data_IF_923074351793
#
_entry.id   IF_923074351793
#
_cell.length_a   1.000
_cell.length_b   1.000
_cell.length_c   1.000
_cell.angle_alpha   90.00
_cell.angle_beta   90.00
_cell.angle_gamma   90.00
#
_symmetry.space_group_name_H-M   'P 1'
#
loop_
_entity.id
_entity.type
_entity.pdbx_description
1 polymer ?
#
# COMPACT_ATOMS: atom_id res chain seq x y z
N UNK A 1 16.49 -33.27 26.49
CA UNK A 1 16.76 -32.08 25.76
C UNK A 1 16.05 -30.89 26.15
N UNK A 2 17.65 -30.27 26.05
CA UNK A 2 17.79 -29.17 26.47
C UNK A 2 18.28 -27.79 25.83
N UNK A 3 18.26 -28.22 24.29
CA UNK A 3 18.80 -27.27 23.49
C UNK A 3 17.33 -26.48 22.33
N UNK A 4 16.54 -26.57 22.79
CA UNK A 4 15.35 -25.80 22.18
C UNK A 4 14.83 -24.35 22.85
N UNK A 5 15.95 -23.95 23.65
CA UNK A 5 15.95 -22.64 24.69
C UNK A 5 16.61 -22.23 24.23
N UNK A 6 16.16 -21.79 22.34
CA UNK A 6 17.11 -20.42 22.31
C UNK A 6 15.56 -19.28 22.17
N UNK A 7 15.47 -19.01 23.52
CA UNK A 7 14.72 -17.70 23.88
C UNK A 7 15.61 -16.64 23.71
N UNK A 8 16.90 -16.98 23.43
CA UNK A 8 17.78 -15.94 22.77
C UNK A 8 17.87 -15.96 20.91
N UNK A 9 16.86 -15.81 20.63
CA UNK A 9 16.89 -14.87 18.95
C UNK A 9 16.59 -13.40 19.51
N UNK A 10 17.81 -13.09 20.72
CA UNK A 10 17.70 -12.16 21.21
C UNK A 10 18.66 -11.03 19.46
N UNK A 11 17.63 -10.65 19.15
CA UNK A 11 18.08 -9.51 18.14
C UNK A 11 18.88 -9.47 17.61
N UNK A 12 19.18 -10.60 16.13
CA UNK A 12 20.34 -10.37 15.75
C UNK A 12 20.42 -9.36 14.93
N UNK A 13 21.71 -8.68 14.73
CA UNK A 13 21.66 -7.16 14.39
C UNK A 13 21.29 -7.14 13.11
N UNK A 14 21.85 -8.60 12.55
CA UNK A 14 21.68 -8.53 11.34
C UNK A 14 19.99 -8.59 10.51
N UNK A 15 19.02 -9.32 11.20
CA UNK A 15 17.59 -9.17 10.99
C UNK A 15 17.45 -7.56 11.31
N UNK A 16 17.74 -7.08 12.44
CA UNK A 16 17.21 -5.87 12.77
C UNK A 16 17.96 -4.69 11.65
N UNK A 17 18.83 -4.80 11.29
CA UNK A 17 19.28 -4.06 9.73
C UNK A 17 18.36 -4.24 8.54
N UNK A 18 18.32 -5.49 8.48
CA UNK A 18 17.18 -6.47 7.32
C UNK A 18 15.93 -5.42 7.40
N UNK A 19 15.91 -5.50 8.20
CA UNK A 19 14.05 -4.68 8.77
C UNK A 19 14.36 -3.60 8.36
N UNK A 20 15.12 -2.64 9.04
CA UNK A 20 15.24 -1.23 8.52
C UNK A 20 15.75 -0.96 7.08
N UNK A 21 16.46 -1.45 6.38
CA UNK A 21 16.70 -1.85 4.96
C UNK A 21 15.22 -1.38 4.36
N UNK A 22 14.73 -3.26 4.33
CA UNK A 22 13.49 -3.14 4.08
C UNK A 22 12.38 -2.38 4.18
N UNK A 23 12.45 -1.71 5.18
CA UNK A 23 11.35 -0.58 5.71
C UNK A 23 11.81 0.73 4.86
N UNK A 24 12.43 0.85 4.74
CA UNK A 24 12.88 2.32 4.30
C UNK A 24 12.63 2.12 2.49
N UNK A 25 13.49 0.18 2.11
CA UNK A 25 12.66 0.50 0.57
C UNK A 25 11.40 0.68 0.10
N UNK A 26 10.56 0.07 1.45
CA UNK A 26 8.73 0.53 1.06
C UNK A 26 8.83 1.45 1.35
N UNK A 27 8.84 2.31 1.81
CA UNK A 27 8.86 3.37 2.48
C UNK A 27 9.14 4.34 1.15
N UNK A 28 9.99 4.33 0.18
CA UNK A 28 10.09 4.77 -1.00
C UNK A 28 9.43 4.24 -1.91
N UNK A 29 9.73 2.82 -1.77
CA UNK A 29 8.47 2.76 -2.89
C UNK A 29 6.80 2.97 -3.07
N UNK A 30 6.25 2.71 -2.05
CA UNK A 30 5.40 3.95 -1.53
C UNK A 30 5.13 4.70 -1.89
N UNK A 31 5.92 5.59 -2.18
CA UNK A 31 6.10 7.08 -2.66
C UNK A 31 6.32 7.47 -4.03
N UNK A 32 6.82 6.68 -4.91
CA UNK A 32 6.77 6.08 -6.03
C UNK A 32 5.34 5.29 -6.60
N UNK A 33 4.98 4.55 -6.05
CA UNK A 33 3.94 4.10 -6.25
C UNK A 33 2.74 5.04 -6.55
N UNK A 34 2.48 5.76 -5.43
CA UNK A 34 1.61 7.20 -5.64
C UNK A 34 2.06 8.12 -7.00
N UNK A 35 3.08 8.75 -6.91
CA UNK A 35 3.60 9.19 -8.47
C UNK A 35 3.36 8.61 -9.85
N UNK A 36 3.68 7.01 -9.62
CA UNK A 36 3.48 6.44 -10.40
C UNK A 36 1.89 6.42 -11.31
N UNK A 37 0.51 5.95 -9.71
CA UNK A 37 -0.35 6.10 -10.55
C UNK A 37 -1.30 7.95 -10.91
N UNK A 38 -0.21 8.82 -10.30
CA UNK A 38 -0.89 10.11 -10.79
C UNK A 38 -0.29 10.20 -12.01
N UNK A 39 0.88 10.22 -12.40
CA UNK A 39 1.24 9.63 -13.76
C UNK A 39 0.51 9.04 -15.11
N UNK A 40 0.03 7.71 -14.49
CA UNK A 40 -0.88 6.81 -15.41
C UNK A 40 -2.12 7.11 -15.50
N UNK A 41 -3.11 7.31 -14.57
CA UNK A 41 -4.16 7.54 -14.10
C UNK A 41 -4.81 9.01 -13.62
N UNK A 42 -3.69 10.28 -13.12
CA UNK A 42 -4.15 11.29 -12.44
C UNK A 42 -4.40 11.76 -11.18
N UNK A 43 -4.55 12.62 -10.45
CA UNK A 43 -4.41 12.66 -8.96
C UNK A 43 -5.80 13.36 -8.81
N UNK A 44 -6.26 14.03 -9.74
CA UNK A 44 -7.51 14.73 -9.79
C UNK A 44 -8.65 14.38 -10.15
N UNK A 45 -9.47 14.62 -10.54
CA UNK A 45 -11.17 13.85 -10.37
C UNK A 45 -11.21 13.84 -11.67
N UNK A 46 -10.75 14.83 -12.66
CA UNK A 46 -11.14 15.76 -13.74
C UNK A 46 -10.09 14.48 -14.73
N UNK A 47 -8.74 14.65 -14.36
CA UNK A 47 -8.14 13.62 -14.84
C UNK A 47 -8.43 12.14 -14.72
N UNK A 48 -8.68 11.76 -13.80
CA UNK A 48 -9.10 10.45 -13.40
C UNK A 48 -10.04 9.99 -14.06
N UNK A 49 -11.77 10.96 -14.08
CA UNK A 49 -12.62 10.32 -15.01
C UNK A 49 -11.89 10.42 -16.23
N UNK A 50 -11.83 11.45 -16.95
CA UNK A 50 -11.07 11.37 -17.98
C UNK A 50 -10.05 10.10 -19.08
N UNK A 51 -9.16 9.25 -17.85
CA UNK A 51 -8.77 8.64 -18.06
C UNK A 51 -9.49 7.10 -18.23
N UNK A 52 -10.52 7.36 -16.99
CA UNK A 52 -11.37 6.01 -16.82
C UNK A 52 -12.39 6.03 -17.89
N UNK A 53 -12.97 7.56 -18.29
CA UNK A 53 -14.41 7.25 -19.24
C UNK A 53 -13.88 7.88 -20.73
N UNK A 54 -12.97 8.29 -20.90
CA UNK A 54 -12.41 9.43 -21.72
C UNK A 54 -13.41 11.02 -21.45
N UNK A 55 -12.85 11.84 -22.49
CA UNK A 55 -13.41 13.24 -22.76
C UNK A 55 -13.90 13.24 -24.27
N UNK A 56 -15.34 13.13 -25.12
CA UNK A 56 -15.18 13.35 -26.00
C UNK A 56 -14.80 14.98 -26.96
N UNK A 57 -15.13 16.04 -25.82
CA UNK A 57 -14.77 17.36 -26.32
C UNK A 57 -12.76 17.45 -26.40
N UNK A 58 -12.29 16.65 -25.57
CA UNK A 58 -10.98 16.43 -25.67
C UNK A 58 -10.34 15.50 -26.83
N UNK A 59 -11.15 14.98 -27.50
CA UNK A 59 -10.98 13.66 -28.14
C UNK A 59 -9.88 12.74 -26.93
N UNK A 60 -10.17 12.50 -25.99
CA UNK A 60 -9.13 11.21 -25.13
C UNK A 60 -9.92 10.28 -25.00
N UNK A 61 -9.75 8.81 -25.55
CA UNK A 61 -10.39 7.95 -25.12
C UNK A 61 -10.16 7.20 -24.10
N UNK A 62 -11.46 6.52 -23.41
CA UNK A 62 -11.55 5.67 -22.39
C UNK A 62 -9.97 4.92 -22.68
N UNK A 63 -9.39 4.26 -21.36
CA UNK A 63 -8.38 3.73 -21.20
C UNK A 63 -9.19 1.70 -21.57
N UNK A 64 -8.15 1.60 -21.96
CA UNK A 64 -8.70 0.16 -22.60
C UNK A 64 -8.75 -1.12 -21.26
N UNK A 65 -9.90 -1.86 -21.50
CA UNK A 65 -10.32 -3.15 -20.45
C UNK A 65 -9.12 -3.73 -20.17
N UNK A 66 -8.21 -3.96 -20.94
CA UNK A 66 -7.01 -5.00 -20.79
C UNK A 66 -5.97 -4.59 -20.30
N UNK A 67 -5.79 -3.07 -20.29
CA UNK A 67 -4.26 -1.90 -19.87
C UNK A 67 -5.21 -2.06 -17.81
N UNK A 68 -6.26 -1.51 -17.99
CA UNK A 68 -6.75 -1.43 -16.51
C UNK A 68 -6.69 -2.63 -15.72
N UNK A 69 -6.77 -3.87 -16.13
CA UNK A 69 -6.87 -5.33 -15.63
C UNK A 69 -5.54 -5.25 -15.01
N UNK A 70 -4.48 -5.36 -16.28
CA UNK A 70 -3.29 -5.21 -16.15
C UNK A 70 -3.11 -4.62 -14.59
N UNK A 71 -3.12 -3.31 -14.92
CA UNK A 71 -3.02 -2.39 -13.74
C UNK A 71 -3.22 -2.79 -12.42
N UNK A 72 -4.83 -3.40 -12.49
CA UNK A 72 -5.09 -3.43 -11.27
C UNK A 72 -4.80 -5.22 -10.62
N UNK A 73 -4.02 -6.16 -11.33
CA UNK A 73 -3.70 -7.20 -11.30
C UNK A 73 -1.87 -6.79 -10.78
N UNK A 74 -1.91 -6.10 -11.18
CA UNK A 74 -0.32 -5.35 -10.93
C UNK A 74 -0.62 -5.33 -9.18
N UNK A 75 -0.65 -3.88 -8.71
CA UNK A 75 -1.44 -3.34 -7.96
C UNK A 75 -2.18 -3.96 -6.79
N UNK A 76 -2.93 -5.20 -7.24
CA UNK A 76 -3.50 -6.25 -5.96
C UNK A 76 -2.12 -6.81 -5.29
N UNK A 77 -1.45 -7.53 -6.28
CA UNK A 77 0.00 -8.20 -6.01
C UNK A 77 0.88 -7.70 -5.50
N UNK A 78 1.28 -5.97 -6.04
CA UNK A 78 2.12 -5.19 -4.89
C UNK A 78 1.58 -4.39 -3.64
N UNK A 79 0.55 -4.61 -3.56
CA UNK A 79 -0.07 -4.08 -2.41
C UNK A 79 -0.15 -5.14 -1.61
N UNK A 80 -0.54 -6.55 -1.78
CA UNK A 80 -0.42 -7.58 -0.89
C UNK A 80 1.14 -7.82 -0.48
N UNK A 81 1.98 -7.72 -1.09
CA UNK A 81 3.30 -7.52 -0.28
C UNK A 81 3.91 -6.56 0.21
N UNK A 82 3.54 -5.64 -0.05
CA UNK A 82 3.46 -4.80 0.58
C UNK A 82 3.59 -4.36 1.66
N UNK A 83 1.93 -5.19 1.76
CA UNK A 83 1.33 -4.59 3.17
C UNK A 83 1.84 -5.89 4.12
N UNK A 84 1.94 -6.93 3.78
CA UNK A 84 2.14 -8.54 4.33
C UNK A 84 3.62 -8.20 4.57
N UNK A 85 4.64 -7.08 4.22
CA UNK A 85 6.05 -7.00 5.14
C UNK A 85 6.14 -6.23 6.11
N UNK A 86 5.08 -5.06 5.31
CA UNK A 86 5.30 -3.93 6.73
C UNK A 86 4.34 -4.32 7.92
N UNK A 87 3.32 -5.28 7.81
CA UNK A 87 2.63 -5.99 8.57
C UNK A 87 3.30 -6.67 9.63
N UNK A 88 4.25 -7.64 8.71
CA UNK A 88 4.80 -8.09 10.00
C UNK A 88 5.76 -7.79 10.64
N UNK A 89 6.75 -6.46 10.13
CA UNK A 89 7.76 -5.73 10.66
C UNK A 89 7.04 -5.01 11.73
N UNK A 90 5.85 -4.26 11.37
CA UNK A 90 4.99 -3.58 12.71
C UNK A 90 4.71 -4.24 13.75
N UNK A 91 4.09 -5.63 12.99
CA UNK A 91 3.21 -6.47 14.73
C UNK A 91 4.81 -6.80 15.26
N UNK A 92 5.54 -7.19 14.41
CA UNK A 92 6.77 -7.69 15.84
C UNK A 92 7.47 -6.72 16.78
N UNK A 93 7.46 -5.33 15.85
CA UNK A 93 8.48 -4.40 16.61
C UNK A 93 6.94 -3.54 17.78
N UNK A 94 6.35 -4.03 17.58
CA UNK A 94 4.89 -3.35 18.48
C UNK A 94 4.04 -4.61 19.19
N UNK A 95 3.95 -5.28 19.17
CA UNK A 95 3.15 -6.90 19.52
C UNK A 95 2.48 -6.22 20.96
N UNK A 96 3.04 -5.85 22.14
CA UNK A 96 2.29 -5.45 23.05
C UNK A 96 1.54 -4.38 22.81
N UNK A 97 1.20 -3.59 21.98
CA UNK A 97 -0.01 -2.40 22.04
C UNK A 97 -1.10 -2.93 21.11
N UNK A 98 -2.28 -3.23 21.67
CA UNK A 98 -3.37 -3.06 21.03
C UNK A 98 -4.10 -2.54 19.66
N UNK A 99 -3.42 -1.49 20.09
CA UNK A 99 -3.68 -0.83 18.49
C UNK A 99 -3.09 -0.74 17.52
N UNK A 100 -1.68 -2.10 17.26
CA UNK A 100 -0.84 -2.33 16.59
C UNK A 100 -1.74 -3.24 15.49
N UNK A 101 -2.60 -4.06 16.11
CA UNK A 101 -3.71 -5.11 15.43
C UNK A 101 -4.73 -4.48 14.49
N UNK A 102 -5.06 -3.81 15.13
CA UNK A 102 -5.69 -2.61 14.68
C UNK A 102 -5.39 -1.87 13.45
N UNK A 103 -4.60 -1.23 13.65
CA UNK A 103 -3.56 -0.39 12.52
C UNK A 103 -2.96 -1.37 11.27
N UNK A 104 -3.04 -2.95 11.40
CA UNK A 104 -2.83 -3.65 10.37
C UNK A 104 -4.08 -4.13 9.72
N UNK A 105 -4.90 -4.45 10.57
CA UNK A 105 -6.36 -4.56 9.97
C UNK A 105 -7.18 -3.34 9.01
N UNK A 106 -6.82 -1.99 9.62
CA UNK A 106 -7.33 -1.24 8.46
C UNK A 106 -6.08 -1.27 7.43
N UNK A 107 -4.90 -1.56 7.41
CA UNK A 107 -3.90 -1.16 6.17
C UNK A 107 -4.48 -1.99 5.36
N UNK A 108 -4.94 -3.67 5.56
CA UNK A 108 -4.88 -4.44 4.94
C UNK A 108 -6.53 -4.02 4.21
N UNK A 109 -7.40 -3.70 4.91
CA UNK A 109 -8.69 -3.62 4.19
C UNK A 109 -8.48 -2.05 3.26
N UNK A 110 -7.72 -1.30 3.78
CA UNK A 110 -7.59 0.06 2.67
C UNK A 110 -7.14 -0.27 1.43
N UNK A 111 -5.75 -1.40 1.77
CA UNK A 111 -5.19 -1.26 0.65
C UNK A 111 -5.46 -2.94 -0.57
N UNK A 112 -6.09 -3.72 -0.15
CA UNK A 112 -7.16 -4.54 -0.98
C UNK A 112 -8.06 -3.97 -1.61
N UNK A 113 -8.67 -2.98 -0.74
CA UNK A 113 -10.16 -2.52 -1.20
C UNK A 113 -9.91 -1.26 -2.47
N UNK A 114 -8.95 -1.12 -2.14
CA UNK A 114 -8.67 0.30 -3.41
C UNK A 114 -8.59 -0.42 -4.91
N UNK A 115 -7.64 -1.30 -5.37
CA UNK A 115 -7.54 -2.26 -6.95
C UNK A 115 -8.76 -2.42 -7.43
N UNK A 116 -9.95 -3.46 -6.30
CA UNK A 116 -10.96 -3.51 -6.26
C UNK A 116 -11.96 -2.60 -6.47
N UNK A 117 -12.27 -1.51 -6.13
CA UNK A 117 -12.65 -0.17 -6.13
C UNK A 117 -12.61 0.52 -7.43
N UNK A 118 -11.26 0.27 -7.58
CA UNK A 118 -10.71 1.20 -9.38
C UNK A 118 -11.44 0.28 -10.49
N UNK A 119 -11.27 -1.30 -10.08
CA UNK A 119 -12.70 -1.79 -11.54
C UNK A 119 -13.74 -1.59 -11.33
N UNK A 120 -14.31 -1.36 -10.22
CA UNK A 120 -16.09 -1.08 -10.08
C UNK A 120 -16.17 -0.17 -10.66
N UNK A 121 -15.67 1.17 -10.15
CA UNK A 121 -15.26 2.94 -10.63
C UNK A 121 -15.83 2.55 -12.46
N UNK A 122 -14.87 1.89 -12.92
CA UNK A 122 -14.90 1.53 -14.83
C UNK A 122 -16.20 0.93 -15.04
N UNK A 123 -16.54 0.27 -14.35
CA UNK A 123 -18.09 -0.50 -14.40
C UNK A 123 -19.40 0.25 -14.16
N UNK A 124 -19.46 1.08 -12.87
CA UNK A 124 -20.33 1.36 -12.34
C UNK A 124 -20.82 2.85 -12.35
N UNK A 125 -20.03 3.86 -11.78
CA UNK A 125 -20.04 5.18 -11.89
C UNK A 125 -18.55 5.73 -11.07
N UNK A 126 -18.57 7.35 -11.03
CA UNK A 126 -17.91 8.19 -10.38
C UNK A 126 -17.80 8.12 -9.27
N UNK A 127 -18.95 8.06 -8.33
CA UNK A 127 -18.93 7.58 -7.10
C UNK A 127 -17.93 6.80 -6.52
N UNK A 128 -17.40 5.48 -7.33
CA UNK A 128 -16.00 4.65 -6.88
C UNK A 128 -15.06 5.49 -7.02
N UNK A 129 -14.81 6.07 -8.15
CA UNK A 129 -13.20 7.07 -8.14
C UNK A 129 -13.38 7.77 -6.67
N UNK A 130 -14.05 8.09 -6.42
CA UNK A 130 -13.62 8.97 -4.95
C UNK A 130 -13.58 8.22 -3.91
N UNK A 131 -14.30 7.25 -3.85
CA UNK A 131 -13.91 5.56 -3.03
C UNK A 131 -12.22 5.50 -3.36
N UNK A 132 -12.25 4.85 -4.49
CA UNK A 132 -10.89 4.43 -5.19
C UNK A 132 -9.53 5.44 -4.26
N UNK A 133 -10.24 6.97 -4.67
CA UNK A 133 -9.07 7.80 -4.68
C UNK A 133 -8.36 8.39 -2.81
N UNK A 134 -10.15 8.09 -2.47
CA UNK A 134 -9.48 7.58 -0.49
C UNK A 134 -8.74 6.97 -0.15
N UNK A 135 -9.58 5.44 -0.81
CA UNK A 135 -8.49 4.35 -0.07
C UNK A 135 -7.11 4.28 -0.56
N UNK A 136 -6.70 4.67 -1.91
CA UNK A 136 -5.51 4.73 -2.44
C UNK A 136 -4.78 5.52 -1.44
N UNK A 137 -5.07 6.74 -1.66
CA UNK A 137 -4.45 8.02 -0.49
C UNK A 137 -4.03 7.40 0.81
N UNK A 138 -5.04 7.12 1.74
CA UNK A 138 -5.30 6.46 3.22
C UNK A 138 -4.46 4.89 3.57
N UNK A 139 -4.27 4.32 2.82
CA UNK A 139 -3.45 3.21 2.69
C UNK A 139 -2.06 3.36 2.59
N UNK A 140 -1.66 4.07 1.48
CA UNK A 140 -0.42 4.65 1.28
C UNK A 140 0.35 5.37 2.63
N UNK A 141 -0.57 6.60 3.02
CA UNK A 141 0.18 7.48 4.03
C UNK A 141 0.03 6.54 5.00
N UNK A 142 -0.75 5.37 5.64
CA UNK A 142 -1.04 4.41 6.47
C UNK A 142 0.30 3.89 6.53
N UNK A 143 0.75 3.18 5.18
CA UNK A 143 1.87 1.94 4.89
C UNK A 143 3.29 2.99 5.62
N UNK A 144 3.49 4.25 4.94
CA UNK A 144 4.53 5.09 5.14
C UNK A 144 4.63 5.67 6.58
N UNK A 145 3.46 5.88 6.87
CA UNK A 145 3.33 5.83 8.41
C UNK A 145 4.19 5.00 9.42
N UNK A 146 3.61 3.79 9.24
CA UNK A 146 3.94 2.66 9.75
C UNK A 146 5.52 2.15 9.50
N UNK A 147 6.20 1.98 7.98
CA UNK A 147 7.38 2.45 7.70
C UNK A 147 8.15 3.06 8.59
N UNK A 148 7.75 4.59 8.56
CA UNK A 148 8.76 5.16 9.45
C UNK A 148 8.40 5.08 10.57
N UNK A 149 7.60 4.77 11.32
CA UNK A 149 7.21 4.43 12.91
C UNK A 149 8.32 3.29 13.04
N UNK A 150 8.45 1.91 12.19
CA UNK A 150 9.62 0.69 12.06
C UNK A 150 10.79 1.46 12.04
N UNK A 151 10.97 2.15 11.49
CA UNK A 151 12.62 2.44 10.56
C UNK A 151 13.03 3.48 12.21
N UNK A 152 11.88 4.19 12.62
CA UNK A 152 12.44 5.46 13.76
C UNK A 152 13.24 4.08 15.61
N UNK A 153 12.04 3.12 15.31
CA UNK A 153 12.55 1.98 15.95
C UNK A 153 13.13 1.40 15.89
N UNK A 154 13.51 1.44 15.17
CA UNK A 154 15.04 0.26 14.50
C UNK A 154 16.07 0.96 15.45
N UNK A 155 15.92 2.27 14.72
CA UNK A 155 17.39 3.58 14.52
C UNK A 155 17.27 3.61 16.44
N UNK A 156 16.85 4.28 16.96
CA UNK A 156 16.91 4.86 18.08
C UNK A 156 16.35 3.84 19.39
N UNK A 157 16.23 2.61 19.10
CA UNK A 157 15.70 1.77 20.19
C UNK A 157 14.64 2.15 21.35
#
# INVERSE_FOLDING_TARGET
MKFLLKKDLDHSTLIAKLMLGVSVALFFYLGLDLVLHGYVLGFDMGSISSTLYGNAEEFIEPILIDTLLLQVHIDLFMSLFSIMIIASIYIRLFSEKKSSKSLVHILFILGLLAPEVLILAYFTSVLFVYVWLASFILWHLLAMWMSLHSIKRLLFK
#
